data_IF_424981124319
#
_entry.id   IF_424981124319
#
_cell.length_a   1.000
_cell.length_b   1.000
_cell.length_c   1.000
_cell.angle_alpha   90.00
_cell.angle_beta   90.00
_cell.angle_gamma   90.00
#
_symmetry.space_group_name_H-M   'P 1'
#
loop_
_entity.id
_entity.type
_entity.pdbx_description
1 polymer ?
#
# COMPACT_ATOMS: atom_id res chain seq x y z
N UNK A 1 -14.49 74.30 18.06
CA UNK A 1 -13.84 73.18 16.35
C UNK A 1 -15.61 72.77 15.77
N UNK A 2 -14.96 73.14 14.55
CA UNK A 2 -16.06 72.61 13.57
C UNK A 2 -16.28 71.00 13.35
N UNK A 3 -17.59 70.99 13.49
CA UNK A 3 -17.96 69.61 13.46
C UNK A 3 -17.81 68.46 12.27
N UNK A 4 -17.86 69.57 10.79
CA UNK A 4 -17.39 69.12 9.52
C UNK A 4 -15.96 68.61 9.52
N UNK A 5 -15.20 69.54 10.64
CA UNK A 5 -13.68 68.86 9.97
C UNK A 5 -13.65 67.66 10.75
N UNK A 6 -14.34 67.72 12.02
CA UNK A 6 -13.75 66.05 12.66
C UNK A 6 -14.87 64.85 12.04
N UNK A 7 -16.00 64.71 11.21
CA UNK A 7 -16.05 64.11 10.28
C UNK A 7 -15.16 63.41 8.86
N UNK A 8 -14.63 64.69 8.10
CA UNK A 8 -13.76 64.09 7.41
C UNK A 8 -12.25 63.55 8.07
N UNK A 9 -11.91 64.45 8.72
CA UNK A 9 -10.90 63.33 9.65
C UNK A 9 -11.13 61.71 9.83
N UNK A 10 -12.06 61.58 10.31
CA UNK A 10 -12.79 60.16 10.97
C UNK A 10 -12.72 59.51 9.73
N UNK A 11 -13.17 59.81 8.37
CA UNK A 11 -13.59 58.70 7.27
C UNK A 11 -11.92 58.33 6.67
N UNK A 12 -11.22 59.79 6.46
CA UNK A 12 -9.73 59.56 5.80
C UNK A 12 -9.13 58.65 7.01
N UNK A 13 -8.76 58.68 8.30
CA UNK A 13 -8.31 57.46 8.69
C UNK A 13 -8.92 56.48 8.60
N UNK A 14 -10.42 56.08 8.65
CA UNK A 14 -10.94 55.09 8.61
C UNK A 14 -10.57 54.27 7.28
N UNK A 15 -10.34 55.29 5.72
CA UNK A 15 -9.93 54.79 4.48
C UNK A 15 -8.32 54.21 4.45
N UNK A 16 -7.46 54.78 5.44
CA UNK A 16 -6.30 54.48 5.83
C UNK A 16 -5.99 53.23 6.27
N UNK A 17 -6.46 53.17 7.43
CA UNK A 17 -6.83 51.59 7.67
C UNK A 17 -7.61 50.70 7.29
N UNK A 18 -8.44 50.57 6.51
CA UNK A 18 -9.48 49.88 5.28
C UNK A 18 -7.82 49.32 4.27
N UNK A 19 -7.20 50.35 3.59
CA UNK A 19 -6.44 49.88 2.88
C UNK A 19 -5.28 49.36 3.15
N UNK A 20 -4.79 49.69 4.44
CA UNK A 20 -3.47 48.98 4.96
C UNK A 20 -3.72 47.66 5.17
N UNK A 21 -5.03 47.35 5.67
CA UNK A 21 -5.76 45.66 6.08
C UNK A 21 -5.93 45.09 4.45
N UNK A 22 -6.36 46.07 3.64
CA UNK A 22 -6.39 45.30 1.89
C UNK A 22 -4.86 44.71 1.25
N UNK A 23 -3.77 46.01 2.04
CA UNK A 23 -2.56 45.64 1.51
C UNK A 23 -2.08 44.09 1.88
N UNK A 24 -1.85 44.36 3.24
CA UNK A 24 -1.49 42.97 3.80
C UNK A 24 -2.31 42.03 4.14
N UNK A 25 -3.20 42.16 3.58
CA UNK A 25 -4.62 40.66 3.16
C UNK A 25 -3.99 40.40 1.92
N UNK A 26 -3.75 41.04 0.98
CA UNK A 26 -3.01 40.89 -0.44
C UNK A 26 -1.64 39.90 -0.70
N UNK A 27 -0.42 40.92 0.10
CA UNK A 27 0.82 40.40 0.60
C UNK A 27 0.75 38.78 0.91
N UNK A 28 -0.16 38.60 2.37
CA UNK A 28 -0.46 37.88 2.70
C UNK A 28 -0.98 36.12 1.78
N UNK A 29 -1.83 36.51 1.03
CA UNK A 29 -2.06 35.77 -0.43
C UNK A 29 -1.29 35.46 -1.16
N UNK A 30 -0.14 36.30 -1.67
CA UNK A 30 0.63 36.07 -2.56
C UNK A 30 1.69 35.18 -1.70
N UNK A 31 2.33 35.76 -1.02
CA UNK A 31 3.19 34.53 -0.18
C UNK A 31 2.59 32.94 0.02
N UNK A 32 1.17 32.42 0.80
CA UNK A 32 1.10 31.26 0.26
C UNK A 32 0.65 30.34 -0.73
N UNK A 33 0.08 31.47 -2.24
CA UNK A 33 0.27 30.91 -3.57
C UNK A 33 1.71 31.00 -4.27
N UNK A 34 2.49 31.38 -3.48
CA UNK A 34 4.53 31.08 -3.75
C UNK A 34 4.83 29.83 -3.13
N UNK A 35 4.46 30.00 -2.19
CA UNK A 35 4.76 28.53 -0.98
C UNK A 35 3.40 26.96 -1.54
N UNK A 36 2.67 27.45 -2.18
CA UNK A 36 1.84 26.75 -2.57
C UNK A 36 2.43 26.09 -4.09
N UNK A 37 2.48 26.98 -4.59
CA UNK A 37 3.34 26.81 -6.34
C UNK A 37 4.45 25.92 -5.75
N UNK A 38 5.80 26.40 -4.98
CA UNK A 38 6.83 25.71 -4.74
C UNK A 38 6.61 24.02 -4.32
N UNK A 39 5.69 24.17 -3.17
CA UNK A 39 5.01 22.63 -2.74
C UNK A 39 4.63 21.50 -3.88
N UNK A 40 3.85 22.43 -4.49
CA UNK A 40 3.63 21.55 -5.65
C UNK A 40 4.72 21.13 -6.61
N UNK A 41 5.67 21.80 -7.08
CA UNK A 41 6.18 21.38 -7.85
C UNK A 41 7.35 20.62 -7.01
N UNK A 42 8.01 20.63 -6.13
CA UNK A 42 8.47 19.74 -5.78
C UNK A 42 7.90 18.55 -5.55
N UNK A 43 6.88 18.11 -5.81
CA UNK A 43 6.23 17.10 -5.29
C UNK A 43 5.77 16.48 -6.60
N UNK A 44 5.71 16.82 -7.78
CA UNK A 44 5.12 16.51 -8.80
C UNK A 44 6.44 16.45 -9.97
N UNK A 45 7.49 17.25 -9.56
CA UNK A 45 9.06 17.21 -9.98
C UNK A 45 9.63 16.30 -9.74
N UNK A 46 9.07 15.02 -8.39
CA UNK A 46 9.71 14.04 -7.80
C UNK A 46 9.80 12.59 -9.02
N UNK A 47 11.23 12.50 -9.43
CA UNK A 47 11.50 11.20 -9.84
C UNK A 47 11.02 9.60 -9.52
N UNK A 48 11.14 9.86 -8.12
CA UNK A 48 10.95 8.83 -7.78
C UNK A 48 9.94 8.68 -6.55
N UNK A 49 9.39 7.99 -5.76
CA UNK A 49 8.57 7.75 -4.70
C UNK A 49 9.10 8.60 -3.57
N UNK A 50 7.99 9.83 -3.17
CA UNK A 50 8.06 10.39 -2.37
C UNK A 50 8.18 10.27 -0.70
N UNK A 51 8.99 10.24 -0.29
CA UNK A 51 9.14 9.48 1.33
C UNK A 51 8.36 9.82 2.08
N UNK A 52 7.68 8.73 2.73
CA UNK A 52 6.51 9.05 3.92
C UNK A 52 6.20 10.14 4.86
N UNK A 53 7.77 10.53 5.25
CA UNK A 53 7.99 11.44 5.61
C UNK A 53 7.95 12.94 5.71
N UNK A 54 8.07 13.22 3.92
CA UNK A 54 8.21 14.09 3.39
C UNK A 54 6.87 14.31 3.16
N UNK A 55 5.86 13.22 2.59
CA UNK A 55 4.43 13.67 2.66
C UNK A 55 3.68 13.71 3.47
N UNK A 56 4.19 13.51 4.28
CA UNK A 56 3.40 14.40 5.86
C UNK A 56 3.30 15.89 6.35
N UNK A 57 4.95 16.23 6.02
CA UNK A 57 5.34 17.49 6.08
C UNK A 57 4.43 18.16 4.96
N UNK A 58 4.37 17.58 4.19
CA UNK A 58 3.34 18.35 3.18
C UNK A 58 2.47 18.12 3.13
N UNK A 59 1.41 17.51 3.30
CA UNK A 59 0.21 17.18 4.17
C UNK A 59 -0.07 18.37 5.55
N UNK A 60 0.86 18.00 6.16
CA UNK A 60 1.01 19.51 7.47
C UNK A 60 1.29 21.03 6.84
N UNK A 61 2.40 21.16 5.51
CA UNK A 61 2.45 22.25 5.07
C UNK A 61 0.84 23.00 4.49
N UNK A 62 0.23 22.03 3.47
CA UNK A 62 -1.00 22.06 3.26
C UNK A 62 -1.83 22.42 3.82
N UNK A 63 -1.94 21.61 5.32
CA UNK A 63 -3.22 22.40 6.45
C UNK A 63 -2.41 23.98 6.88
N UNK A 64 -1.36 24.02 6.99
CA UNK A 64 -0.81 25.83 7.87
C UNK A 64 -1.29 27.11 6.63
N UNK A 65 -1.67 26.15 5.27
CA UNK A 65 -1.63 27.53 4.38
C UNK A 65 -3.03 28.02 4.18
N UNK A 66 -3.59 26.87 4.81
CA UNK A 66 -5.03 27.23 4.97
C UNK A 66 -6.01 28.14 4.32
N UNK A 67 -5.66 27.44 2.68
CA UNK A 67 -6.32 27.99 1.75
C UNK A 67 -7.75 27.04 1.46
N UNK A 68 -8.27 27.85 1.11
CA UNK A 68 -9.85 27.77 0.69
C UNK A 68 -9.96 27.31 -0.44
N UNK A 69 -10.38 26.13 -1.49
CA UNK A 69 -10.13 25.86 -2.25
C UNK A 69 -11.12 26.72 -3.26
N UNK A 70 -12.31 27.29 -2.83
CA UNK A 70 -13.41 27.92 -3.25
C UNK A 70 -13.03 29.18 -3.68
N UNK A 71 -12.12 29.78 -2.63
CA UNK A 71 -11.82 30.95 -3.01
C UNK A 71 -10.51 31.10 -3.96
N UNK A 72 -9.80 29.98 -4.76
CA UNK A 72 -8.96 30.16 -5.22
C UNK A 72 -9.19 29.96 -6.91
N UNK A 73 -8.16 31.07 -7.83
CA UNK A 73 -8.48 30.58 -8.74
C UNK A 73 -8.04 29.48 -9.89
N UNK A 74 -8.68 29.02 -10.77
CA UNK A 74 -8.52 27.87 -11.74
C UNK A 74 -7.49 27.52 -10.93
N UNK A 75 -6.03 28.27 -11.51
CA UNK A 75 -4.58 27.14 -11.90
C UNK A 75 -4.23 27.31 -10.17
N UNK A 76 -4.19 28.32 -9.01
CA UNK A 76 -3.50 27.71 -8.43
C UNK A 76 -4.59 26.37 -7.15
N UNK A 77 -5.70 26.65 -7.51
CA UNK A 77 -6.71 25.38 -6.99
C UNK A 77 -6.05 24.00 -7.61
N UNK A 78 -5.66 24.25 -8.98
CA UNK A 78 -5.48 22.79 -9.64
C UNK A 78 -3.78 22.54 -8.76
N UNK A 79 -3.09 23.24 -8.55
CA UNK A 79 -1.81 23.20 -7.96
C UNK A 79 -2.03 22.70 -6.64
N UNK A 80 -3.41 23.34 -5.88
CA UNK A 80 -3.48 22.66 -4.35
C UNK A 80 -3.91 20.93 -4.29
N UNK A 81 -4.43 20.80 -5.44
CA UNK A 81 -5.65 19.20 -5.58
C UNK A 81 -4.22 18.72 -5.98
N UNK A 82 -3.27 18.86 -7.23
CA UNK A 82 -2.37 18.29 -7.34
C UNK A 82 -1.47 17.61 -6.50
N UNK A 83 -0.99 18.86 -5.64
CA UNK A 83 0.05 18.34 -4.21
C UNK A 83 -0.96 17.80 -3.36
N UNK A 84 -1.99 17.79 -2.71
CA UNK A 84 -3.32 16.76 -1.97
C UNK A 84 -2.75 15.72 -2.21
N UNK A 85 -3.25 15.32 -3.96
CA UNK A 85 -3.50 13.75 -4.05
C UNK A 85 -1.96 13.18 -3.94
N UNK A 86 -1.20 13.71 -4.26
CA UNK A 86 0.20 13.16 -4.42
C UNK A 86 0.86 13.20 -2.81
N UNK A 87 0.24 14.20 -2.06
CA UNK A 87 0.89 13.73 -0.70
C UNK A 87 0.45 12.55 0.36
N UNK A 88 -1.18 12.79 -0.14
CA UNK A 88 -1.91 11.75 0.18
C UNK A 88 -1.32 9.92 0.08
N UNK A 89 -1.47 10.07 -1.49
CA UNK A 89 -0.33 8.66 -2.09
C UNK A 89 0.66 8.28 -1.09
N UNK A 90 1.40 9.39 -1.38
CA UNK A 90 3.01 9.03 -0.39
C UNK A 90 2.72 8.82 0.37
N UNK A 91 1.68 9.15 1.70
CA UNK A 91 1.88 8.84 2.98
C UNK A 91 0.71 7.71 2.92
N UNK A 92 0.25 6.37 2.30
CA UNK A 92 -0.27 5.83 2.13
C UNK A 92 -1.96 6.06 2.32
N UNK A 93 -2.51 7.25 2.02
CA UNK A 93 -4.18 7.53 2.81
C UNK A 93 -4.79 7.36 0.74
N UNK A 94 -4.84 6.32 0.03
CA UNK A 94 -4.72 5.94 -0.98
C UNK A 94 -6.74 6.46 -1.31
N UNK A 95 -7.38 6.12 0.22
CA UNK A 95 -8.77 6.07 0.39
C UNK A 95 -9.02 8.40 0.21
N UNK A 96 -8.60 9.06 1.08
CA UNK A 96 -8.77 10.25 0.71
C UNK A 96 -7.70 10.92 -0.63
N UNK A 97 -7.06 9.89 -1.07
CA UNK A 97 -6.49 10.76 -2.45
C UNK A 97 -7.58 10.02 -3.45
N UNK A 98 -8.05 9.10 -3.70
CA UNK A 98 -9.94 8.80 -4.34
C UNK A 98 -10.12 10.44 -3.85
N UNK A 99 -11.07 10.47 -3.30
CA UNK A 99 -11.48 11.46 -2.84
C UNK A 99 -11.05 13.47 -3.37
N UNK A 100 -9.79 13.43 -3.34
CA UNK A 100 -9.24 14.82 -3.32
C UNK A 100 -8.99 14.30 -5.42
N UNK A 101 -8.55 13.54 -6.16
CA UNK A 101 -8.93 13.16 -7.37
C UNK A 101 -9.85 13.69 -7.89
N UNK A 102 -11.13 13.21 -7.70
CA UNK A 102 -12.43 13.40 -7.96
C UNK A 102 -12.72 14.87 -8.40
N UNK A 103 -12.44 16.21 -7.40
CA UNK A 103 -11.97 17.00 -7.23
C UNK A 103 -11.51 17.72 -8.64
N UNK A 104 -10.11 17.13 -8.84
CA UNK A 104 -8.71 17.52 -9.34
C UNK A 104 -9.93 17.30 -10.75
N UNK A 105 -10.11 15.88 -11.21
CA UNK A 105 -10.81 16.18 -12.57
C UNK A 105 -11.96 16.32 -12.91
N UNK A 106 -12.77 17.33 -11.64
CA UNK A 106 -13.88 18.45 -12.10
C UNK A 106 -12.61 19.68 -13.02
N UNK A 107 -11.74 20.07 -11.92
CA UNK A 107 -10.97 21.12 -12.38
C UNK A 107 -10.21 21.30 -13.63
N UNK A 108 -9.91 20.12 -13.52
CA UNK A 108 -8.73 19.98 -14.45
C UNK A 108 -8.34 18.49 -15.37
N UNK A 109 -9.12 17.98 -15.71
CA UNK A 109 -9.70 16.88 -16.18
C UNK A 109 -8.69 16.98 -17.35
N UNK A 110 -8.20 15.96 -17.95
CA UNK A 110 -7.45 15.57 -19.23
C UNK A 110 -6.29 15.95 -19.44
N UNK A 111 -5.38 17.16 -18.34
CA UNK A 111 -3.90 17.36 -18.21
C UNK A 111 -3.19 16.13 -17.86
N UNK A 112 -1.62 15.95 -18.62
CA UNK A 112 -0.97 15.23 -18.45
C UNK A 112 -0.62 15.10 -16.92
N UNK A 113 -0.66 16.07 -16.65
CA UNK A 113 -0.86 15.35 -14.80
C UNK A 113 -1.94 15.02 -13.92
N UNK A 114 -2.51 15.92 -14.50
CA UNK A 114 -3.72 15.02 -13.67
C UNK A 114 -4.06 13.55 -14.29
N UNK A 115 -3.88 13.29 -15.41
CA UNK A 115 -3.72 12.01 -15.94
C UNK A 115 -2.57 10.79 -15.00
N UNK A 116 -1.93 11.78 -14.86
CA UNK A 116 -0.55 10.93 -13.79
C UNK A 116 -1.33 10.92 -12.84
N UNK A 117 -2.05 11.54 -11.85
CA UNK A 117 -2.24 11.15 -10.88
C UNK A 117 -3.25 9.80 -11.33
N UNK A 118 -4.45 10.41 -11.98
CA UNK A 118 -5.32 9.64 -12.01
C UNK A 118 -4.74 8.08 -12.00
N UNK A 119 -3.84 7.50 -12.71
CA UNK A 119 -2.98 6.24 -12.93
C UNK A 119 -2.26 5.77 -11.57
N UNK A 120 -1.48 6.83 -10.48
CA UNK A 120 -0.93 6.10 -9.60
C UNK A 120 -2.12 6.26 -8.42
N UNK A 121 -3.54 6.96 -8.81
CA UNK A 121 -4.47 6.77 -7.69
C UNK A 121 -4.90 4.79 -8.16
N UNK A 122 -4.84 5.13 -9.36
CA UNK A 122 -5.78 3.95 -10.02
C UNK A 122 -4.93 2.44 -9.16
N UNK A 123 -3.58 2.56 -9.50
CA UNK A 123 -2.62 1.92 -9.05
C UNK A 123 -2.19 1.33 -7.46
N UNK A 124 -2.20 2.43 -6.75
CA UNK A 124 -2.69 2.77 -5.19
C UNK A 124 -3.62 2.00 -4.60
N UNK A 125 -4.86 1.88 -5.45
CA UNK A 125 -6.03 1.33 -5.22
C UNK A 125 -6.34 0.05 -5.65
N UNK A 126 -5.69 -0.49 -6.77
CA UNK A 126 -6.32 -1.52 -7.20
C UNK A 126 -7.28 -1.12 -8.29
N UNK A 127 -7.84 -0.67 -8.97
CA UNK A 127 -8.99 0.40 -9.06
C UNK A 127 -8.55 -0.11 -10.83
N UNK A 128 -8.53 -1.96 -11.40
CA UNK A 128 -8.00 -1.52 -12.58
C UNK A 128 -8.94 -0.98 -13.88
N UNK A 129 -9.78 -0.90 -13.32
CA UNK A 129 -11.44 -0.39 -14.47
C UNK A 129 -10.69 1.16 -14.68
N UNK A 130 -10.24 2.13 -13.36
CA UNK A 130 -10.17 3.42 -13.48
C UNK A 130 -8.34 3.07 -14.11
N UNK A 131 -7.83 2.49 -14.18
CA UNK A 131 -6.42 2.20 -14.65
C UNK A 131 -6.35 2.24 -16.24
N UNK A 132 -7.35 1.51 -17.07
CA UNK A 132 -7.63 0.94 -18.01
C UNK A 132 -8.11 2.52 -18.67
N UNK A 133 -9.01 3.14 -18.10
CA UNK A 133 -10.03 5.02 -18.82
C UNK A 133 -8.77 5.77 -18.60
N UNK A 134 -7.67 5.48 -17.62
CA UNK A 134 -6.40 6.39 -17.49
C UNK A 134 -6.01 6.30 -18.57
N UNK A 135 -5.40 4.93 -19.21
CA UNK A 135 -4.86 5.04 -20.24
C UNK A 135 -4.73 5.28 -21.58
N UNK A 136 -6.15 4.70 -21.17
CA UNK A 136 -7.24 5.39 -22.73
C UNK A 136 -6.93 6.82 -23.20
N UNK A 137 -7.13 8.08 -22.24
CA UNK A 137 -6.98 9.00 -21.90
C UNK A 137 -5.89 9.01 -22.03
N UNK A 138 -4.57 8.48 -21.69
CA UNK A 138 -3.38 8.94 -22.47
C UNK A 138 -2.96 9.06 -23.94
N UNK A 139 -3.28 7.99 -24.62
CA UNK A 139 -3.22 7.38 -25.88
C UNK A 139 -4.13 8.37 -26.72
N UNK A 140 -5.32 8.65 -26.32
CA UNK A 140 -6.33 9.75 -27.11
C UNK A 140 -5.07 10.83 -26.89
N UNK A 141 -4.77 11.07 -25.47
CA UNK A 141 -4.25 12.63 -25.87
C UNK A 141 -2.45 12.30 -26.28
N UNK A 142 -2.18 11.58 -26.67
CA UNK A 142 -1.34 11.17 -26.99
C UNK A 142 0.38 11.64 -25.79
N UNK A 143 0.29 11.60 -24.91
CA UNK A 143 0.94 11.80 -23.59
C UNK A 143 1.86 10.52 -23.27
N UNK A 144 1.62 9.59 -23.98
CA UNK A 144 2.39 8.27 -23.66
C UNK A 144 2.68 7.12 -24.46
N UNK A 145 4.14 6.75 -25.02
CA UNK A 145 4.16 5.49 -25.86
C UNK A 145 3.16 4.53 -25.83
N UNK A 146 2.67 4.04 -26.93
CA UNK A 146 1.80 2.83 -26.95
C UNK A 146 2.30 1.73 -26.42
N UNK A 147 3.69 1.21 -26.74
CA UNK A 147 4.11 -0.13 -26.13
C UNK A 147 4.03 0.47 -24.60
N UNK A 148 3.94 1.19 -24.20
CA UNK A 148 3.96 1.49 -22.73
C UNK A 148 2.91 1.59 -22.05
N UNK A 149 1.77 1.76 -22.93
CA UNK A 149 0.54 1.86 -22.33
C UNK A 149 -0.10 0.27 -22.61
N UNK A 150 0.34 -0.27 -23.53
CA UNK A 150 0.38 -1.97 -23.96
C UNK A 150 0.77 -2.97 -22.83
N UNK A 151 1.81 -2.48 -22.43
CA UNK A 151 2.52 -2.89 -21.37
C UNK A 151 1.82 -3.15 -19.67
N UNK A 152 1.27 -1.74 -19.84
CA UNK A 152 0.59 -1.55 -18.36
C UNK A 152 -1.11 -2.14 -18.40
N UNK A 153 -1.41 -2.34 -19.76
CA UNK A 153 -2.96 -2.51 -19.95
C UNK A 153 -2.74 -4.13 -19.25
N UNK A 154 -1.81 -5.42 -20.07
CA UNK A 154 -1.00 -6.51 -19.58
C UNK A 154 -0.94 -7.09 -18.07
N UNK A 155 -0.42 -5.65 -17.12
CA UNK A 155 -0.57 -5.85 -15.86
C UNK A 155 -1.47 -5.51 -15.29
N UNK A 156 -2.85 -4.45 -15.32
CA UNK A 156 -3.93 -4.86 -15.11
C UNK A 156 -4.83 -5.89 -14.94
N UNK A 157 -4.97 -6.73 -15.59
CA UNK A 157 -5.82 -8.26 -16.41
C UNK A 157 -5.52 -8.95 -15.02
N UNK A 158 -4.35 -8.96 -14.31
CA UNK A 158 -3.75 -9.79 -12.71
C UNK A 158 -4.41 -8.36 -11.74
N UNK A 159 -5.05 -7.60 -11.61
CA UNK A 159 -5.55 -7.02 -10.56
C UNK A 159 -6.80 -7.52 -10.59
N UNK A 160 -7.48 -7.80 -8.88
CA UNK A 160 -8.32 -7.92 -8.38
C UNK A 160 -8.20 -9.67 -8.50
N UNK A 161 -7.99 -10.12 -8.90
CA UNK A 161 -7.81 -11.78 -8.72
C UNK A 161 -7.38 -12.29 -8.06
N UNK A 162 -7.45 -13.32 -7.71
CA UNK A 162 -7.36 -14.15 -6.15
C UNK A 162 -5.49 -14.48 -6.40
N UNK A 163 -4.79 -14.61 -5.47
CA UNK A 163 -3.54 -15.08 -5.42
C UNK A 163 -3.67 -16.57 -5.60
N UNK A 164 -2.77 -17.37 -6.49
CA UNK A 164 -2.97 -18.59 -6.36
C UNK A 164 -3.11 -19.28 -4.48
N UNK A 165 -3.21 -20.02 -4.60
CA UNK A 165 -3.73 -21.06 -3.32
C UNK A 165 -2.51 -21.96 -3.55
N UNK A 166 -1.20 -21.37 -3.12
CA UNK A 166 0.05 -22.50 -2.92
C UNK A 166 0.55 -21.39 -2.04
N UNK A 167 1.60 -22.66 -0.85
CA UNK A 167 2.78 -22.23 -0.09
C UNK A 167 3.58 -22.35 -0.59
N UNK A 168 4.56 -21.16 -0.45
CA UNK A 168 6.18 -21.73 -1.37
C UNK A 168 7.00 -21.22 0.07
N UNK A 169 7.73 -22.51 -0.03
CA UNK A 169 9.24 -21.93 0.91
C UNK A 169 10.22 -21.67 0.46
N UNK A 170 10.80 -20.55 0.81
CA UNK A 170 12.02 -19.97 0.30
C UNK A 170 13.18 -20.80 0.84
N UNK A 171 14.45 -20.57 0.78
CA UNK A 171 15.66 -21.11 0.57
C UNK A 171 15.71 -21.13 2.41
N UNK A 172 15.57 -20.16 3.20
CA UNK A 172 15.67 -19.97 4.11
C UNK A 172 14.69 -20.86 5.29
N UNK A 173 13.60 -22.16 4.73
CA UNK A 173 12.90 -22.50 5.06
C UNK A 173 11.45 -22.00 5.82
N UNK A 174 11.54 -20.30 5.72
CA UNK A 174 10.48 -19.54 5.70
C UNK A 174 9.07 -20.47 4.70
N UNK A 175 8.39 -20.15 5.13
CA UNK A 175 7.09 -20.57 4.66
C UNK A 175 5.89 -19.61 4.05
N UNK A 176 5.25 -19.11 2.92
CA UNK A 176 4.58 -18.31 2.29
C UNK A 176 3.19 -18.70 1.93
N UNK A 177 2.19 -18.48 2.62
CA UNK A 177 0.92 -18.76 1.34
C UNK A 177 0.49 -17.23 0.73
N UNK A 178 0.44 -17.50 -0.40
CA UNK A 178 0.17 -16.48 -1.21
C UNK A 178 -0.88 -16.02 -0.88
N UNK A 179 -2.30 -17.22 -0.56
CA UNK A 179 -3.87 -16.79 -0.85
C UNK A 179 -4.02 -16.18 0.83
N UNK A 180 -4.05 -16.99 1.63
CA UNK A 180 -4.09 -16.74 2.63
C UNK A 180 -3.44 -15.80 3.54
N UNK A 181 -3.72 -14.39 3.47
CA UNK A 181 -2.95 -13.46 4.15
C UNK A 181 -2.99 -13.12 5.39
N UNK A 182 -3.94 -12.86 5.94
CA UNK A 182 -4.57 -12.55 7.46
C UNK A 182 -4.19 -11.23 7.66
N UNK A 183 -4.38 -9.85 6.56
CA UNK A 183 -3.37 -8.41 6.81
C UNK A 183 -2.00 -8.67 6.83
N UNK A 184 -1.44 -9.44 6.16
CA UNK A 184 -0.07 -9.52 6.34
C UNK A 184 0.47 -9.03 4.75
N UNK A 185 0.37 -8.22 4.00
CA UNK A 185 0.62 -7.70 2.73
C UNK A 185 1.57 -8.42 2.08
N UNK A 186 2.21 -8.73 0.78
CA UNK A 186 3.21 -9.80 0.16
C UNK A 186 3.84 -8.74 -0.99
N UNK A 187 5.01 -8.50 -1.47
CA UNK A 187 5.66 -8.34 -2.25
C UNK A 187 6.26 -9.76 -2.97
N UNK A 188 5.81 -9.68 -4.08
CA UNK A 188 6.45 -10.72 -4.82
C UNK A 188 7.39 -10.21 -5.72
N UNK A 189 8.84 -10.49 -5.77
CA UNK A 189 10.06 -10.18 -6.66
C UNK A 189 10.45 -10.91 -7.51
N UNK A 190 9.42 -11.27 -9.27
CA UNK A 190 9.42 -11.75 -10.29
C UNK A 190 11.00 -11.65 -10.70
N UNK A 191 12.29 -12.32 -10.22
CA UNK A 191 13.03 -12.50 -11.55
C UNK A 191 13.39 -13.41 -12.07
N UNK A 192 14.27 -13.48 -13.17
CA UNK A 192 15.62 -14.52 -13.92
C UNK A 192 16.91 -14.19 -13.87
N UNK A 193 18.07 -15.04 -14.05
CA UNK A 193 19.33 -14.75 -14.35
C UNK A 193 19.59 -13.94 -15.84
N UNK A 194 18.24 -14.03 -16.70
CA UNK A 194 18.94 -13.40 -18.06
C UNK A 194 17.87 -12.29 -17.81
N UNK A 195 16.78 -12.18 -17.21
CA UNK A 195 15.83 -11.08 -16.57
C UNK A 195 16.67 -10.14 -15.81
N UNK A 196 17.96 -10.08 -15.06
CA UNK A 196 18.94 -9.16 -14.77
C UNK A 196 17.81 -7.93 -14.37
N UNK A 197 17.64 -7.82 -12.69
CA UNK A 197 16.83 -6.36 -12.59
C UNK A 197 18.16 -5.14 -12.47
N UNK A 198 17.40 -4.10 -12.71
CA UNK A 198 18.79 -3.05 -13.23
C UNK A 198 18.71 -2.50 -11.60
N UNK A 199 19.85 -1.37 -11.53
CA UNK A 199 19.85 -0.51 -10.72
C UNK A 199 18.98 -0.08 -9.98
N UNK A 200 17.84 0.49 -10.21
CA UNK A 200 16.77 1.70 -10.06
C UNK A 200 15.89 0.33 -9.60
N UNK A 201 15.55 -0.94 -10.41
CA UNK A 201 14.54 -1.90 -9.86
C UNK A 201 14.92 -2.44 -8.05
N UNK A 202 16.06 -3.00 -8.04
CA UNK A 202 17.23 -3.26 -6.77
C UNK A 202 16.67 -2.12 -5.90
N UNK A 203 17.28 -0.56 -5.97
CA UNK A 203 17.45 0.44 -5.21
C UNK A 203 15.62 0.24 -4.68
N UNK A 204 14.69 0.40 -5.51
CA UNK A 204 13.11 0.18 -5.18
C UNK A 204 12.83 -0.77 -4.33
N UNK A 205 13.40 -1.46 -4.61
CA UNK A 205 13.28 -3.09 -3.48
C UNK A 205 13.49 -2.75 -2.12
N UNK A 206 15.14 -2.44 -2.46
CA UNK A 206 16.00 -2.07 -1.71
C UNK A 206 15.41 -1.25 -0.44
N UNK A 207 14.75 -0.02 -1.10
CA UNK A 207 13.55 1.33 0.16
C UNK A 207 12.41 0.51 0.46
N UNK A 208 11.86 -0.23 -0.20
CA UNK A 208 10.97 -0.71 0.37
C UNK A 208 11.01 -1.88 1.57
N UNK A 209 11.98 -2.86 1.56
CA UNK A 209 12.26 -3.58 2.23
C UNK A 209 12.95 -2.70 3.38
N UNK A 210 14.01 -1.86 3.66
CA UNK A 210 14.06 -0.61 4.85
C UNK A 210 12.79 -0.04 5.47
N UNK A 211 11.89 0.45 4.75
CA UNK A 211 10.79 1.14 5.04
C UNK A 211 10.21 0.50 5.56
N UNK A 212 10.21 -0.75 5.67
CA UNK A 212 8.64 -2.26 6.22
C UNK A 212 9.50 -2.72 7.22
N UNK A 213 10.75 -2.86 7.17
CA UNK A 213 12.10 -3.51 7.92
C UNK A 213 11.54 -4.34 9.42
N UNK A 214 10.86 -3.55 9.90
CA UNK A 214 10.56 -3.31 11.31
C UNK A 214 8.76 -3.90 11.41
N UNK A 215 8.22 -3.87 10.48
CA UNK A 215 6.41 -4.70 10.27
C UNK A 215 6.18 -5.46 10.26
N UNK A 216 5.71 -6.32 10.78
CA UNK A 216 5.55 -7.91 10.49
C UNK A 216 4.68 -7.58 9.73
N UNK A 217 4.20 -6.78 9.15
CA UNK A 217 2.72 -6.86 8.12
C UNK A 217 3.12 -6.77 6.82
N UNK A 218 4.64 -6.23 6.27
CA UNK A 218 5.10 -6.69 4.73
C UNK A 218 5.93 -7.58 5.02
N UNK A 219 5.54 -8.72 3.50
CA UNK A 219 7.03 -9.51 3.38
C UNK A 219 7.13 -9.64 1.68
N UNK A 220 8.74 -9.43 2.01
CA UNK A 220 9.18 -9.71 0.41
C UNK A 220 9.74 -11.42 0.79
N UNK A 221 9.38 -11.38 -0.93
CA UNK A 221 9.73 -12.73 -1.45
C UNK A 221 10.02 -12.34 -2.52
N UNK A 222 11.36 -13.13 -2.85
CA UNK A 222 12.25 -13.23 -4.17
C UNK A 222 11.59 -14.44 -5.14
N UNK A 223 10.61 -14.64 -6.73
CA UNK A 223 10.99 -15.88 -6.87
C UNK A 223 11.10 -15.82 -8.43
N UNK A 224 12.53 -16.72 -8.41
CA UNK A 224 13.09 -16.94 -9.35
C UNK A 224 12.98 -18.04 -10.30
N UNK A 225 12.38 -17.72 -11.98
CA UNK A 225 12.02 -18.51 -12.69
C UNK A 225 12.85 -19.41 -13.51
N UNK A 226 14.15 -19.51 -13.22
CA UNK A 226 14.91 -20.11 -13.83
C UNK A 226 14.88 -21.37 -13.67
N UNK A 227 15.23 -22.26 -14.89
CA UNK A 227 15.38 -23.84 -15.40
C UNK A 227 16.21 -24.72 -14.24
N UNK A 228 15.91 -25.53 -13.60
CA UNK A 228 16.75 -26.37 -12.49
C UNK A 228 18.34 -26.07 -12.88
N UNK A 229 19.05 -26.25 -14.42
CA UNK A 229 20.02 -25.96 -15.04
C UNK A 229 20.54 -24.36 -14.36
N UNK A 230 20.01 -23.60 -14.59
CA UNK A 230 20.18 -22.49 -14.20
C UNK A 230 20.16 -22.10 -12.65
N UNK A 231 19.94 -23.02 -11.34
CA UNK A 231 19.42 -22.66 -10.05
C UNK A 231 21.05 -21.80 -9.24
N UNK A 232 22.05 -22.64 -9.89
CA UNK A 232 23.35 -22.43 -8.88
C UNK A 232 23.48 -21.08 -9.55
N UNK A 233 23.38 -20.82 -10.57
CA UNK A 233 23.75 -19.42 -11.40
C UNK A 233 22.55 -18.22 -10.75
N UNK A 234 21.44 -18.53 -10.94
CA UNK A 234 20.26 -17.09 -9.91
C UNK A 234 20.98 -17.62 -8.35
N UNK A 235 21.44 -18.29 -7.67
CA UNK A 235 21.81 -17.77 -5.97
C UNK A 235 23.27 -17.09 -6.39
N UNK A 236 24.08 -17.39 -7.41
CA UNK A 236 25.30 -16.83 -6.69
C UNK A 236 24.94 -15.83 -7.40
N UNK A 237 23.85 -15.07 -8.67
CA UNK A 237 23.48 -13.80 -8.61
C UNK A 237 22.50 -12.72 -7.62
N UNK A 238 21.88 -13.76 -7.12
CA UNK A 238 21.00 -12.99 -5.76
C UNK A 238 22.07 -12.68 -4.90
N UNK A 239 23.12 -13.86 -4.20
CA UNK A 239 24.41 -13.23 -3.58
C UNK A 239 24.78 -11.89 -3.79
N UNK A 240 25.41 -11.75 -5.14
CA UNK A 240 26.11 -10.63 -6.03
C UNK A 240 25.14 -9.24 -5.61
N UNK A 241 24.11 -9.54 -5.94
CA UNK A 241 23.24 -8.48 -6.23
C UNK A 241 22.85 -7.61 -4.45
N UNK A 242 23.03 -8.87 -3.40
CA UNK A 242 23.20 -8.34 -1.72
C UNK A 242 21.53 -8.41 -1.61
N UNK A 243 20.28 -9.26 -2.07
CA UNK A 243 18.61 -9.15 -2.04
C UNK A 243 18.68 -9.52 -0.92
N UNK A 244 18.45 -8.76 0.45
CA UNK A 244 18.56 -9.17 2.15
C UNK A 244 16.86 -10.40 2.13
N UNK A 245 15.82 -10.13 1.27
CA UNK A 245 14.66 -10.83 1.37
C UNK A 245 14.63 -12.41 0.93
N UNK A 246 13.94 -13.24 1.64
CA UNK A 246 14.03 -14.79 1.08
C UNK A 246 13.77 -15.15 0.18
N UNK A 247 14.49 -15.80 -0.60
CA UNK A 247 13.97 -16.49 -2.36
C UNK A 247 13.90 -17.59 -2.28
N UNK A 248 13.37 -18.10 -3.40
CA UNK A 248 12.53 -19.04 -3.56
C UNK A 248 12.75 -19.41 -5.12
N UNK A 249 13.51 -20.50 -5.90
CA UNK A 249 14.28 -21.10 -6.86
C UNK A 249 12.85 -21.71 -7.23
N UNK A 250 11.76 -21.66 -8.51
CA UNK A 250 11.00 -22.50 -8.84
C UNK A 250 11.41 -23.95 -9.28
N UNK A 251 12.66 -23.81 -9.42
CA UNK A 251 13.60 -24.89 -10.25
C UNK A 251 12.67 -25.85 -11.30
N UNK A 252 11.70 -25.68 -12.33
CA UNK A 252 11.20 -25.98 -13.36
C UNK A 252 10.98 -25.15 -14.58
N UNK A 253 11.23 -25.75 -15.87
CA UNK A 253 10.69 -25.16 -16.75
C UNK A 253 10.42 -24.82 -17.37
N UNK A 254 8.65 -25.01 -16.52
CA UNK A 254 7.36 -24.24 -16.85
C UNK A 254 7.38 -22.78 -15.90
N UNK A 255 8.43 -22.60 -14.79
CA UNK A 255 7.83 -21.57 -14.19
C UNK A 255 6.54 -21.69 -13.59
N UNK A 256 5.98 -22.51 -12.32
CA UNK A 256 4.14 -22.90 -12.50
C UNK A 256 3.65 -21.56 -11.69
N UNK A 257 5.02 -20.62 -10.75
CA UNK A 257 4.49 -19.72 -10.47
C UNK A 257 4.33 -18.14 -11.30
N UNK A 258 5.59 -17.77 -11.66
CA UNK A 258 5.99 -16.92 -12.68
C UNK A 258 4.84 -17.21 -14.32
N UNK A 259 5.65 -18.19 -15.00
CA UNK A 259 4.55 -17.99 -15.72
C UNK A 259 3.33 -18.90 -15.82
N UNK A 260 3.25 -19.66 -14.88
CA UNK A 260 1.56 -20.38 -14.73
C UNK A 260 1.06 -20.10 -14.33
N UNK A 261 0.95 -19.21 -12.73
CA UNK A 261 0.09 -18.85 -12.17
C UNK A 261 -0.07 -17.10 -12.34
N UNK A 262 0.82 -16.27 -12.48
CA UNK A 262 0.84 -14.71 -12.74
C UNK A 262 1.16 -14.24 -14.52
N UNK A 263 1.20 -15.33 -14.97
CA UNK A 263 1.60 -14.90 -16.52
C UNK A 263 2.23 -14.23 -17.34
N UNK A 264 3.53 -14.12 -16.75
CA UNK A 264 4.38 -12.86 -16.47
C UNK A 264 5.52 -13.79 -17.29
N UNK A 265 5.47 -12.89 -18.29
CA UNK A 265 6.65 -13.57 -19.63
C UNK A 265 8.33 -12.68 -19.34
N UNK A 266 8.39 -11.59 -19.01
CA UNK A 266 9.03 -11.00 -18.91
C UNK A 266 9.56 -9.86 -17.64
N UNK A 267 10.49 -11.34 -16.60
CA UNK A 267 10.82 -10.57 -15.88
C UNK A 267 12.10 -9.93 -15.77
N UNK A 268 12.69 -8.77 -15.29
CA UNK A 268 11.67 -8.58 -13.84
C UNK A 268 10.34 -7.70 -13.38
N UNK A 269 9.61 -8.09 -12.73
CA UNK A 269 8.51 -7.65 -12.35
C UNK A 269 7.77 -7.70 -11.02
N UNK A 270 7.80 -6.67 -10.38
CA UNK A 270 6.99 -7.17 -9.10
C UNK A 270 5.25 -7.14 -9.23
N UNK A 271 4.78 -8.37 -8.35
CA UNK A 271 3.32 -8.47 -7.78
C UNK A 271 3.34 -7.73 -6.23
N UNK A 272 2.19 -7.07 -6.23
CA UNK A 272 1.61 -6.17 -5.16
C UNK A 272 0.40 -7.45 -4.25
N UNK A 273 0.33 -8.41 -3.59
CA UNK A 273 -0.80 -9.02 -2.67
C UNK A 273 -1.06 -8.53 -1.59
N UNK A 274 -2.09 -8.44 -1.55
CA UNK A 274 -2.64 -7.34 -0.60
C UNK A 274 -3.48 -8.37 0.95
N UNK A 275 -3.66 -7.46 1.93
CA UNK A 275 -3.82 -8.56 3.16
C UNK A 275 -4.89 -9.65 3.36
N UNK A 276 -5.54 -9.15 1.90
CA UNK A 276 -7.29 -10.12 1.96
C UNK A 276 -6.66 -11.41 0.76
N UNK A 277 -5.43 -11.36 0.54
CA UNK A 277 -5.18 -12.30 -0.65
C UNK A 277 -5.49 -12.14 -2.05
N UNK A 278 -5.72 -10.49 -2.54
CA UNK A 278 -6.16 -9.99 -4.04
C UNK A 278 -4.61 -9.67 -4.36
N UNK A 279 -4.70 -9.72 -5.92
CA UNK A 279 -3.31 -8.98 -6.50
C UNK A 279 -3.77 -7.77 -6.60
N UNK A 280 -3.16 -6.25 -5.94
CA UNK A 280 -3.37 -5.00 -5.57
C UNK A 280 -2.63 -4.24 -7.01
N UNK A 281 -1.54 -4.62 -7.20
CA UNK A 281 -0.73 -4.27 -8.64
C UNK A 281 0.02 -4.69 -8.88
N UNK A 282 0.53 -4.47 -9.88
CA UNK A 282 1.72 -4.99 -10.76
C UNK A 282 2.67 -4.31 -11.63
N UNK A 283 4.05 -4.04 -11.24
CA UNK A 283 4.60 -3.17 -12.07
C UNK A 283 5.79 -3.19 -11.40
N UNK A 284 6.99 -2.00 -11.16
CA UNK A 284 8.04 -1.88 -10.95
C UNK A 284 8.26 -1.49 -9.48
N UNK A 285 9.36 -2.24 -8.92
CA UNK A 285 8.87 -1.81 -7.55
C UNK A 285 9.79 0.25 -7.85
N UNK A 286 10.60 0.50 -9.05
CA UNK A 286 10.96 1.58 -9.10
C UNK A 286 9.80 2.87 -9.45
N UNK A 287 8.83 2.61 -10.05
CA UNK A 287 7.59 2.94 -10.16
C UNK A 287 6.92 3.70 -9.26
N UNK A 288 6.79 4.56 -8.74
CA UNK A 288 6.29 5.64 -8.01
C UNK A 288 4.64 4.98 -7.57
N UNK A 289 3.77 4.85 -8.45
CA UNK A 289 2.51 4.05 -8.31
C UNK A 289 2.87 3.50 -8.15
N UNK A 290 3.65 1.86 -7.63
CA UNK A 290 3.65 0.65 -7.47
C UNK A 290 4.21 1.06 -5.23
N UNK A 291 5.07 1.73 -5.54
CA UNK A 291 5.15 2.18 -4.04
C UNK A 291 4.04 2.88 -2.82
N UNK A 292 3.27 3.52 -3.81
CA UNK A 292 2.02 3.82 -3.09
C UNK A 292 1.06 2.84 -2.60
N UNK A 293 0.66 2.06 -3.57
CA UNK A 293 0.11 0.89 -3.79
C UNK A 293 0.86 0.05 -2.33
N UNK A 294 1.76 -0.20 -2.66
CA UNK A 294 2.22 -1.31 -1.30
C UNK A 294 2.27 -0.17 0.48
N UNK A 295 2.64 1.15 0.02
CA UNK A 295 2.29 1.67 1.72
C UNK A 295 0.42 1.95 2.09
N UNK A 296 -0.32 2.00 0.75
CA UNK A 296 -1.38 1.70 1.24
C UNK A 296 -2.17 0.58 1.32
N UNK A 297 -2.10 -0.35 0.67
CA UNK A 297 -2.00 -2.08 1.57
C UNK A 297 -1.49 -1.86 3.02
N UNK A 298 -0.10 -1.65 3.03
CA UNK A 298 0.52 -1.78 4.57
C UNK A 298 -0.68 -0.69 5.28
N UNK A 299 -0.66 0.49 5.32
CA UNK A 299 -1.74 1.11 6.24
C UNK A 299 -3.02 0.88 6.22
N UNK A 300 -3.72 -0.13 5.34
CA UNK A 300 -5.14 -0.45 5.45
C UNK A 300 -4.92 -2.08 6.69
N UNK A 301 -4.01 -2.95 6.22
CA UNK A 301 -3.54 -3.82 7.35
C UNK A 301 -3.16 -3.20 8.47
N UNK A 302 -3.03 -2.33 8.70
CA UNK A 302 -2.56 -1.49 10.31
C UNK A 302 -4.11 -1.06 10.66
N UNK A 303 -4.62 -1.04 10.12
CA UNK A 303 -6.28 -0.13 10.24
C UNK A 303 -5.83 0.99 10.69
N UNK A 304 -5.10 1.57 9.78
CA UNK A 304 -4.75 3.36 9.55
C UNK A 304 -5.80 3.80 8.88
N UNK A 305 -6.28 3.01 7.57
CA UNK A 305 -7.43 3.62 6.67
C UNK A 305 -8.11 2.27 6.25
N UNK A 306 -9.50 2.63 5.77
CA UNK A 306 -10.55 1.86 5.13
C UNK A 306 -9.87 1.03 3.97
N UNK A 307 -9.90 -0.50 4.25
CA UNK A 307 -9.63 -1.15 3.54
C UNK A 307 -9.98 -1.15 2.10
N UNK A 308 -9.78 -0.87 0.78
CA UNK A 308 -10.10 -0.53 -0.44
C UNK A 308 -10.06 -1.62 -1.05
N UNK A 309 -10.67 -2.30 -1.12
CA UNK A 309 -10.64 -3.86 -1.99
C UNK A 309 -10.38 -3.28 -3.83
N UNK A 310 -9.61 -3.89 -4.00
CA UNK A 310 -9.50 -4.09 -5.84
C UNK A 310 -10.30 -4.31 -6.74
N UNK A 311 -10.18 -3.32 -7.98
CA UNK A 311 -11.62 -3.89 -8.64
C UNK A 311 -11.02 -4.14 -10.29
N UNK A 312 -11.24 -5.08 -10.64
CA UNK A 312 -11.01 -6.26 -12.00
C UNK A 312 -11.25 -4.89 -13.28
N UNK A 313 -10.40 -5.16 -14.42
CA UNK A 313 -10.78 -4.64 -15.74
C UNK A 313 -12.42 -4.04 -15.96
N UNK A 314 -12.80 -4.62 -15.71
CA UNK A 314 -14.41 -4.70 -16.13
C UNK A 314 -15.51 -3.89 -14.89
N UNK A 315 -14.40 -3.50 -13.54
CA UNK A 315 -15.02 -2.79 -13.08
C UNK A 315 -15.76 -3.68 -11.88
N UNK A 316 -15.72 -5.03 -11.68
CA UNK A 316 -16.05 -5.72 -10.76
C UNK A 316 -15.15 -5.75 -9.13
N UNK A 317 -15.70 -5.62 -8.13
CA UNK A 317 -15.41 -5.19 -6.82
C UNK A 317 -14.93 -6.75 -6.56
N UNK A 318 -13.40 -6.65 -6.35
CA UNK A 318 -12.84 -8.61 -6.11
C UNK A 318 -13.15 -8.60 -4.67
N UNK A 319 -13.80 -9.74 -4.50
CA UNK A 319 -14.60 -10.71 -3.11
C UNK A 319 -13.49 -12.06 -2.98
N UNK A 320 -12.60 -11.16 -1.56
CA UNK A 320 -11.82 -12.41 -1.08
C UNK A 320 -12.19 -13.69 -1.44
N UNK A 321 -11.62 -14.33 -1.62
CA UNK A 321 -11.67 -16.37 -1.83
C UNK A 321 -12.22 -16.76 -0.70
N UNK A 322 -13.24 -17.55 -0.65
CA UNK A 322 -13.81 -18.22 0.69
C UNK A 322 -12.79 -18.86 0.66
N UNK A 323 -12.80 -18.52 2.46
CA UNK A 323 -11.76 -19.14 3.20
C UNK A 323 -11.59 -20.81 2.94
N UNK A 324 -10.93 -21.32 3.64
CA UNK A 324 -10.92 -23.22 3.64
C UNK A 324 -12.35 -23.45 4.16
N UNK A 325 -12.79 -23.24 4.54
CA UNK A 325 -14.25 -23.27 4.71
C UNK A 325 -15.27 -23.48 3.95
N UNK A 326 -15.44 -22.67 3.24
CA UNK A 326 -16.19 -22.11 1.62
C UNK A 326 -16.58 -23.23 0.66
N UNK A 327 -15.86 -24.05 0.85
CA UNK A 327 -16.42 -25.30 0.22
C UNK A 327 -18.01 -25.41 0.21
N UNK A 328 -18.66 -24.76 -0.80
CA UNK A 328 -20.55 -24.80 -1.04
C UNK A 328 -20.69 -26.18 -1.64
N UNK A 329 -21.39 -27.09 -1.11
CA UNK A 329 -21.86 -28.34 -1.83
C UNK A 329 -21.59 -28.60 -3.13
N UNK A 330 -20.43 -29.42 -3.29
CA UNK A 330 -19.95 -30.20 -4.46
C UNK A 330 -21.24 -31.45 -4.16
N UNK A 331 -21.70 -31.48 -5.35
CA UNK A 331 -22.71 -32.55 -5.60
C UNK A 331 -22.49 -33.92 -5.62
N UNK A 332 -22.71 -34.60 -4.10
CA UNK A 332 -21.97 -36.02 -3.84
C UNK A 332 -22.09 -37.06 -4.62
N UNK A 333 -20.77 -37.58 -5.22
CA UNK A 333 -20.66 -39.27 -6.01
C UNK A 333 -20.85 -39.75 -4.84
N UNK A 334 -21.20 -41.22 -5.04
CA UNK A 334 -21.29 -41.97 -3.61
C UNK A 334 -19.70 -42.73 -3.44
N UNK A 335 -19.41 -43.31 -1.81
CA UNK A 335 -18.82 -43.64 -1.41
C UNK A 335 -17.58 -44.03 -1.68
N UNK A 336 -16.71 -44.37 -1.76
CA UNK A 336 -15.38 -45.54 -2.56
C UNK A 336 -15.06 -45.83 -0.91
N UNK A 337 -14.31 -46.74 0.05
CA UNK A 337 -14.35 -47.30 0.82
C UNK A 337 -12.48 -46.46 1.30
N UNK A 338 -12.02 -46.12 1.94
CA UNK A 338 -10.74 -45.82 2.14
C UNK A 338 -10.22 -44.44 3.20
N UNK A 339 -10.40 -45.25 4.59
CA UNK A 339 -10.39 -44.33 5.42
C UNK A 339 -9.63 -45.38 6.70
N UNK A 340 -7.99 -44.73 6.67
CA UNK A 340 -7.26 -44.26 8.22
C UNK A 340 -6.02 -43.53 8.00
N UNK A 341 -5.70 -43.00 9.11
CA UNK A 341 -4.74 -41.75 9.31
C UNK A 341 -4.83 -40.48 8.51
N UNK A 342 -5.96 -39.70 8.52
CA UNK A 342 -6.04 -38.48 8.47
C UNK A 342 -5.84 -37.86 9.62
N UNK A 343 -4.88 -36.86 10.41
CA UNK A 343 -4.39 -36.25 11.58
C UNK A 343 -5.65 -35.25 11.65
N UNK A 344 -6.55 -35.41 12.57
CA UNK A 344 -7.55 -34.46 13.30
C UNK A 344 -6.83 -33.17 13.32
N UNK A 345 -7.08 -32.25 12.30
CA UNK A 345 -6.19 -30.77 12.19
C UNK A 345 -7.49 -30.30 13.91
N UNK A 346 -7.19 -29.87 14.79
CA UNK A 346 -7.69 -28.78 15.87
C UNK A 346 -8.17 -27.90 15.57
N UNK A 347 -9.39 -27.08 15.11
CA UNK A 347 -9.53 -26.08 15.05
C UNK A 347 -8.72 -24.69 15.59
N UNK A 348 -7.97 -23.92 15.39
CA UNK A 348 -6.95 -23.55 15.93
C UNK A 348 -7.78 -21.96 16.72
N UNK A 349 -7.41 -21.86 17.92
CA UNK A 349 -8.46 -20.81 18.60
C UNK A 349 -8.10 -19.10 18.45
N UNK A 350 -8.85 -18.47 18.50
CA UNK A 350 -9.27 -17.12 17.93
C UNK A 350 -7.94 -16.51 18.87
N UNK A 351 -6.99 -15.38 18.29
CA UNK A 351 -6.38 -14.25 18.79
C UNK A 351 -6.76 -13.43 19.05
N UNK A 352 -6.54 -12.66 20.41
CA UNK A 352 -7.50 -11.60 21.07
C UNK A 352 -6.04 -10.76 21.14
N UNK A 353 -6.77 -9.24 20.74
CA UNK A 353 -5.49 -8.27 20.79
C UNK A 353 -5.38 -7.74 22.22
N UNK A 354 -5.77 -7.58 23.50
CA UNK A 354 -6.08 -7.86 24.38
C UNK A 354 -5.69 -8.74 25.65
N UNK A 355 -5.69 -9.97 24.82
CA UNK A 355 -5.47 -11.48 25.54
C UNK A 355 -3.95 -11.61 24.84
N UNK A 356 -3.61 -11.03 23.80
CA UNK A 356 -1.89 -10.90 23.89
C UNK A 356 -1.58 -9.88 24.24
N UNK A 357 -1.65 -8.30 24.98
CA UNK A 357 -1.23 -7.41 25.71
C UNK A 357 -0.98 -8.61 26.97
N UNK A 358 -2.15 -9.20 27.64
CA UNK A 358 -1.69 -9.65 28.76
C UNK A 358 -0.80 -10.67 28.70
N UNK A 359 -0.59 -11.90 27.95
CA UNK A 359 0.36 -12.30 27.66
C UNK A 359 2.12 -11.93 27.65
N UNK A 360 2.09 -10.81 26.99
CA UNK A 360 3.33 -10.41 26.35
C UNK A 360 4.06 -9.85 27.68
N UNK A 361 2.79 -8.85 28.60
CA UNK A 361 3.45 -7.97 29.84
C UNK A 361 3.55 -9.16 30.84
N UNK A 362 3.09 -10.47 30.58
CA UNK A 362 3.22 -11.72 31.79
C UNK A 362 5.05 -12.50 31.08
N UNK A 363 5.44 -12.61 29.91
CA UNK A 363 6.43 -12.46 29.65
C UNK A 363 7.41 -11.50 30.21
N UNK A 364 7.56 -10.79 30.10
CA UNK A 364 8.52 -9.32 30.56
C UNK A 364 8.40 -9.68 32.23
N UNK A 365 7.43 -9.94 32.94
CA UNK A 365 7.41 -10.40 34.44
C UNK A 365 8.08 -11.44 34.92
N UNK A 366 8.20 -12.60 33.81
CA UNK A 366 9.07 -13.67 33.77
C UNK A 366 10.38 -13.42 33.87
N UNK A 367 10.71 -12.37 32.79
CA UNK A 367 12.19 -12.24 32.09
C UNK A 367 12.66 -11.41 33.58
N UNK A 368 12.10 -10.67 34.20
CA UNK A 368 12.53 -9.77 34.91
C UNK A 368 12.49 -10.39 36.43
N UNK A 369 12.49 -11.58 36.86
CA UNK A 369 11.92 -12.66 37.74
C UNK A 369 10.74 -12.26 38.99
N UNK A 370 9.94 -11.37 38.31
CA UNK A 370 8.69 -11.13 39.10
C UNK A 370 7.48 -12.02 38.94
N UNK A 371 7.96 -13.46 39.36
CA UNK A 371 7.14 -14.43 39.26
C UNK A 371 5.47 -14.46 39.62
N UNK A 372 5.02 -13.66 40.81
CA UNK A 372 3.77 -13.49 41.17
C UNK A 372 3.21 -12.43 40.44
N UNK A 373 3.46 -11.54 39.79
CA UNK A 373 2.81 -10.50 38.97
C UNK A 373 2.75 -11.18 37.95
N UNK A 374 3.50 -11.95 37.33
CA UNK A 374 3.44 -12.72 36.02
C UNK A 374 2.35 -13.79 36.12
N UNK A 375 2.18 -14.63 37.24
CA UNK A 375 0.92 -15.54 37.83
C UNK A 375 -0.25 -14.95 37.96
N UNK A 376 -0.81 -13.68 37.97
CA UNK A 376 -1.44 -12.62 38.65
C UNK A 376 -2.02 -12.74 37.13
N UNK A 377 -1.09 -12.36 36.06
CA UNK A 377 -1.45 -11.81 34.89
C UNK A 377 -2.15 -12.94 33.93
N UNK A 378 -1.79 -14.56 33.97
CA UNK A 378 -1.73 -15.33 33.47
C UNK A 378 -3.41 -15.75 33.57
N UNK A 379 -3.17 -15.89 35.13
CA UNK A 379 -4.55 -16.07 35.51
C UNK A 379 -5.73 -15.38 35.04
N UNK A 380 -5.59 -14.12 35.01
CA UNK A 380 -6.17 -12.46 34.30
C UNK A 380 -6.87 -13.46 33.46
N UNK A 381 -5.72 -13.29 32.35
CA UNK A 381 -6.02 -14.18 31.27
C UNK A 381 -6.68 -14.98 30.77
N UNK A 382 -6.42 -16.21 31.32
CA UNK A 382 -7.12 -17.73 31.49
C UNK A 382 -8.42 -17.30 31.92
N UNK A 383 -8.92 -16.58 32.98
CA UNK A 383 -10.36 -16.03 33.61
C UNK A 383 -10.95 -15.02 32.35
N UNK A 384 -10.75 -14.02 31.37
CA UNK A 384 -11.30 -13.43 30.69
C UNK A 384 -11.78 -13.56 29.75
N UNK A 385 -10.63 -14.71 28.98
CA UNK A 385 -10.35 -14.74 27.61
C UNK A 385 -9.88 -16.49 27.76
N UNK A 386 -10.86 -17.60 27.97
CA UNK A 386 -10.64 -19.16 28.34
C UNK A 386 -10.44 -19.59 26.81
N UNK A 387 -11.14 -19.22 26.49
CA UNK A 387 -11.18 -19.53 24.64
C UNK A 387 -10.15 -19.08 23.66
N UNK A 388 -9.18 -18.20 24.14
CA UNK A 388 -8.18 -17.64 23.35
C UNK A 388 -7.31 -18.41 22.82
N UNK A 389 -6.48 -18.21 22.04
CA UNK A 389 -5.09 -19.31 21.46
C UNK A 389 -3.77 -18.57 22.73
N UNK A 390 -4.26 -17.42 23.49
CA UNK A 390 -3.17 -16.98 24.47
C UNK A 390 -3.31 -17.48 25.49
N UNK A 391 -4.71 -17.49 26.23
CA UNK A 391 -5.19 -18.61 27.21
C UNK A 391 -4.40 -20.06 27.13
N UNK A 392 -4.44 -20.84 26.03
CA UNK A 392 -4.12 -21.88 25.71
C UNK A 392 -2.56 -22.20 26.01
N UNK A 393 -2.18 -20.85 25.34
CA UNK A 393 -0.69 -20.86 25.62
C UNK A 393 -0.42 -20.62 27.42
N UNK A 394 -0.86 -20.13 28.14
CA UNK A 394 -0.81 -19.42 29.48
C UNK A 394 -1.08 -20.78 30.72
N UNK A 395 -1.54 -22.06 29.89
CA UNK A 395 -1.93 -22.97 30.66
C UNK A 395 -0.84 -23.91 30.30
N UNK A 396 -0.27 -24.34 28.89
CA UNK A 396 0.77 -24.55 28.54
C UNK A 396 2.04 -24.34 29.46
N UNK A 397 2.55 -23.02 30.09
CA UNK A 397 3.62 -22.85 30.57
C UNK A 397 3.21 -23.13 32.00
N UNK A 398 2.39 -23.70 32.45
CA UNK A 398 2.36 -24.56 34.13
C UNK A 398 2.70 -23.50 34.77
N UNK A 399 2.35 -22.54 34.78
CA UNK A 399 2.38 -21.32 36.25
C UNK A 399 1.56 -21.16 36.77
N UNK A 400 -0.13 -21.38 36.22
CA UNK A 400 -1.16 -21.09 37.15
C UNK A 400 -1.85 -22.23 37.57
#
# INVERSE_FOLDING_TARGET
MNPTRRRAAAIGAWLLVAFGRWSTALAIADERLDALKALHDRLLGARDAIAVDDARRALDELKKLDLRADQLEKEPRTWLHHARVAALLAAGDAGSAVEALAVLEADAGGTRETLRAAWEVAVATGDAERGVRTLDALEKAKLAPAAALEARRKRLELVGTAAPGVVVEAGDGARFDLRTRQGVVLVLDLWSTTGRPNERQLEGLRRLNAEFATDPRLRLLGINSDPPTGAAAAEALARELKVDWPQHLERSVDAPLTRGAFKIDAPPIQVLIDGDGLVRAVGLASEPEFVYAVRAAVAQAKGQHTVIRPKTVVGVVASPPAGPNGAGPVAADKPGDAAKDTPQIQPELPSIPEARDLLDRARLYLKTGKKTEAQKLLKELIEKYPHSREAKEARDMGLV
#
